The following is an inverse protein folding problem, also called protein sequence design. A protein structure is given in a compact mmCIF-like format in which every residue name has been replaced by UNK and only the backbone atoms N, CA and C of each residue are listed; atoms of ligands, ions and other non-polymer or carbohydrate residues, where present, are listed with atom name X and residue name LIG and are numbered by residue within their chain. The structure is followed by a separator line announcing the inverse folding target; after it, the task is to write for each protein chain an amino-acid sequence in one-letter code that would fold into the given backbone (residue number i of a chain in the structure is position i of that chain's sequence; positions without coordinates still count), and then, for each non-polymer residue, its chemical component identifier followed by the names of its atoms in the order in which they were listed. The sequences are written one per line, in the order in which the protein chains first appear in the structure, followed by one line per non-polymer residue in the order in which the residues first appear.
data_IF_827284641804
#
_entry.id   IF_827284641804
#
_cell.length_a   1.000
_cell.length_b   1.000
_cell.length_c   1.000
_cell.angle_alpha   90.00
_cell.angle_beta   90.00
_cell.angle_gamma   90.00
#
_symmetry.space_group_name_H-M   'P 1'
#
loop_
_entity.id
_entity.type
_entity.pdbx_description
1 polymer ?
#
# COMPACT_ATOMS: atom_id res chain seq x y z
N UNK A 1 22.15 1.71 -10.26
CA UNK A 1 20.76 0.76 -10.65
C UNK A 1 20.45 -0.15 -11.64
N UNK A 2 21.63 -0.15 -12.47
CA UNK A 2 21.28 -1.41 -13.71
C UNK A 2 21.90 -2.49 -13.29
N UNK A 3 23.10 -2.27 -12.04
CA UNK A 3 23.82 -3.91 -11.63
C UNK A 3 23.15 -4.74 -10.54
N UNK A 4 22.41 -3.68 -9.66
CA UNK A 4 21.40 -4.31 -8.53
C UNK A 4 20.01 -5.15 -9.65
N UNK A 5 19.53 -4.66 -10.62
CA UNK A 5 18.58 -5.34 -11.89
C UNK A 5 19.54 -6.42 -12.41
N UNK A 6 20.53 -6.12 -12.10
CA UNK A 6 21.42 -7.31 -13.18
C UNK A 6 21.61 -9.07 -12.29
N UNK A 7 21.67 -8.82 -11.02
CA UNK A 7 22.32 -9.48 -10.18
C UNK A 7 20.60 -10.31 -9.89
N UNK A 8 19.49 -9.15 -9.48
CA UNK A 8 18.07 -10.03 -9.00
C UNK A 8 17.89 -10.91 -10.34
N UNK A 9 18.12 -10.41 -11.81
CA UNK A 9 18.05 -10.94 -12.82
C UNK A 9 18.52 -12.09 -12.94
N UNK A 10 19.63 -12.67 -12.74
CA UNK A 10 20.52 -13.46 -12.98
C UNK A 10 19.99 -14.91 -11.54
N UNK A 11 20.03 -14.93 -10.09
CA UNK A 11 18.57 -15.09 -9.08
C UNK A 11 17.99 -15.83 -9.42
N UNK A 12 16.86 -14.90 -10.12
CA UNK A 12 15.38 -15.44 -10.17
C UNK A 12 14.84 -15.99 -11.52
N UNK A 13 16.02 -16.00 -12.51
CA UNK A 13 16.18 -16.69 -13.74
C UNK A 13 15.09 -15.59 -14.77
N UNK A 14 14.65 -16.19 -16.12
CA UNK A 14 13.62 -15.77 -17.14
C UNK A 14 12.17 -15.52 -17.14
N UNK A 15 11.84 -15.64 -15.67
CA UNK A 15 10.00 -16.17 -15.13
C UNK A 15 9.87 -15.15 -15.16
N UNK A 16 8.90 -14.47 -15.15
CA UNK A 16 7.42 -13.84 -15.03
C UNK A 16 7.06 -13.84 -13.84
N UNK A 17 7.37 -13.47 -12.45
CA UNK A 17 6.62 -13.16 -11.11
C UNK A 17 5.18 -13.53 -11.18
N UNK A 18 4.47 -12.82 -12.62
CA UNK A 18 3.16 -12.24 -12.53
C UNK A 18 2.39 -14.02 -13.22
N UNK A 19 2.79 -14.04 -14.31
CA UNK A 19 2.20 -15.46 -14.86
C UNK A 19 2.60 -16.69 -15.15
N UNK A 20 4.31 -16.66 -14.31
CA UNK A 20 5.31 -17.78 -14.06
C UNK A 20 5.59 -18.33 -15.89
N UNK A 21 5.20 -17.40 -16.38
CA UNK A 21 5.89 -17.79 -18.06
C UNK A 21 7.27 -17.53 -17.59
N UNK A 22 8.01 -18.30 -18.96
CA UNK A 22 9.17 -17.75 -19.63
C UNK A 22 9.29 -16.44 -20.51
N UNK A 23 9.80 -15.94 -20.09
CA UNK A 23 9.87 -14.86 -21.37
C UNK A 23 11.62 -13.76 -21.26
N UNK A 24 12.15 -13.55 -22.74
CA UNK A 24 12.91 -13.22 -22.77
C UNK A 24 12.99 -11.52 -22.54
N UNK A 25 11.97 -11.07 -22.43
CA UNK A 25 10.97 -9.22 -22.10
C UNK A 25 10.83 -9.31 -20.76
N UNK A 26 11.45 -9.25 -19.97
CA UNK A 26 10.82 -8.85 -18.38
C UNK A 26 11.10 -7.34 -18.35
N UNK A 27 10.26 -6.68 -17.60
CA UNK A 27 10.42 -5.28 -17.37
C UNK A 27 10.41 -5.00 -15.88
N UNK A 28 11.55 -5.21 -14.99
CA UNK A 28 12.20 -6.19 -14.77
C UNK A 28 11.88 -7.59 -14.70
N UNK A 29 10.45 -7.68 -14.02
CA UNK A 29 10.26 -8.92 -13.16
C UNK A 29 8.79 -8.88 -13.84
N UNK A 30 8.27 -8.83 -14.68
CA UNK A 30 7.12 -8.88 -15.71
C UNK A 30 6.78 -8.86 -16.79
N UNK A 31 6.50 -10.03 -17.29
CA UNK A 31 6.37 -10.33 -19.07
C UNK A 31 5.34 -9.03 -19.64
N UNK A 32 5.42 -8.08 -20.43
CA UNK A 32 4.94 -7.62 -21.65
C UNK A 32 3.21 -7.59 -20.60
N UNK A 33 2.59 -8.75 -21.44
CA UNK A 33 1.24 -9.12 -20.44
C UNK A 33 0.69 -8.69 -18.93
N UNK A 34 1.60 -8.89 -18.47
CA UNK A 34 1.22 -8.59 -16.91
C UNK A 34 1.89 -7.15 -16.65
N UNK A 35 2.33 -6.98 -17.30
CA UNK A 35 2.85 -5.47 -17.54
C UNK A 35 1.51 -4.64 -17.91
N UNK A 36 0.97 -4.76 -18.67
CA UNK A 36 -0.91 -4.19 -19.37
C UNK A 36 -1.83 -4.29 -18.09
N UNK A 37 -1.82 -5.99 -17.62
CA UNK A 37 -2.70 -5.99 -16.92
C UNK A 37 -3.10 -5.31 -15.30
N UNK A 38 -1.03 -5.27 -14.97
CA UNK A 38 -1.36 -4.39 -14.10
C UNK A 38 -1.34 -2.87 -14.22
N UNK A 39 -1.03 -2.35 -14.95
CA UNK A 39 -1.92 -1.09 -15.02
C UNK A 39 -3.25 -0.60 -15.30
N UNK A 40 -3.79 -1.69 -15.98
CA UNK A 40 -5.04 -2.21 -15.90
C UNK A 40 -6.04 -1.78 -14.50
N UNK A 41 -5.55 -2.96 -13.92
CA UNK A 41 -6.02 -3.00 -12.11
C UNK A 41 -5.56 -2.04 -11.59
N UNK A 42 -4.52 -0.71 -12.03
CA UNK A 42 -4.32 0.43 -11.03
C UNK A 42 -5.64 1.53 -11.32
N UNK A 43 -5.89 1.52 -13.01
CA UNK A 43 -6.93 2.38 -13.52
C UNK A 43 -8.49 1.75 -12.78
N UNK A 44 -8.61 0.77 -12.24
CA UNK A 44 -9.94 0.22 -11.98
C UNK A 44 -9.87 0.15 -10.18
N UNK A 45 -8.90 0.35 -9.73
CA UNK A 45 -8.76 0.50 -8.34
C UNK A 45 -9.69 1.86 -7.83
N UNK A 46 -10.31 1.61 -6.73
CA UNK A 46 -11.20 2.68 -5.94
C UNK A 46 -10.43 2.45 -4.23
N UNK A 47 -10.93 3.93 -3.89
CA UNK A 47 -10.21 4.56 -3.09
C UNK A 47 -11.10 3.62 -2.02
N UNK A 48 -10.43 3.02 -0.61
CA UNK A 48 -11.66 1.70 0.73
C UNK A 48 -12.59 2.86 1.16
N UNK A 49 -11.93 4.18 1.34
CA UNK A 49 -12.45 5.36 2.17
C UNK A 49 -12.37 6.76 1.40
N UNK A 50 -12.80 7.56 1.86
CA UNK A 50 -12.78 9.30 1.39
C UNK A 50 -11.31 9.63 1.94
N UNK A 51 -10.76 8.90 3.19
CA UNK A 51 -9.34 9.10 3.50
C UNK A 51 -8.11 8.34 3.70
N UNK A 52 -8.70 7.14 2.42
CA UNK A 52 -7.55 6.06 2.22
C UNK A 52 -7.53 5.85 0.62
N UNK A 53 -6.92 5.78 0.31
CA UNK A 53 -6.47 5.50 -0.97
C UNK A 53 -5.47 4.22 -0.89
N UNK A 54 -5.65 3.27 -2.43
CA UNK A 54 -4.82 2.19 -2.36
C UNK A 54 -4.64 1.92 -4.05
N UNK A 55 -3.40 2.04 -4.34
CA UNK A 55 -2.96 1.49 -5.60
C UNK A 55 -3.24 0.81 -6.62
N UNK A 56 -3.69 -0.43 -6.10
CA UNK A 56 -4.15 -1.71 -7.03
C UNK A 56 -5.67 -2.13 -6.37
N UNK A 57 -6.45 -3.08 -6.15
CA UNK A 57 -7.25 -3.88 -6.11
C UNK A 57 -6.10 -5.23 -5.54
N UNK A 58 -7.06 -6.17 -4.69
CA UNK A 58 -6.25 -6.96 -4.71
C UNK A 58 -6.80 -8.38 -5.53
N UNK A 59 -5.61 -8.64 -6.40
CA UNK A 59 -6.08 -9.36 -7.75
C UNK A 59 -5.00 -10.43 -7.85
N UNK A 60 -5.15 -11.46 -8.20
CA UNK A 60 -4.26 -12.52 -8.47
C UNK A 60 -2.80 -12.24 -9.06
N UNK A 61 -2.42 -11.12 -9.35
CA UNK A 61 -1.25 -10.55 -9.71
C UNK A 61 -0.79 -9.83 -8.89
N UNK A 62 -1.50 -9.00 -8.16
CA UNK A 62 -1.19 -8.23 -6.91
C UNK A 62 -0.90 -8.90 -6.09
N UNK A 63 -1.55 -9.67 -5.35
CA UNK A 63 -1.37 -10.62 -4.71
C UNK A 63 0.57 -11.77 -4.81
N UNK A 64 0.60 -11.85 -5.74
CA UNK A 64 1.93 -12.69 -5.89
C UNK A 64 3.11 -10.86 -5.69
N UNK A 65 2.63 -10.00 -6.06
CA UNK A 65 4.18 -9.14 -5.85
C UNK A 65 4.19 -8.83 -4.82
N UNK A 66 2.79 -8.74 -3.65
CA UNK A 66 3.11 -8.43 -2.56
C UNK A 66 3.41 -9.33 -1.95
N UNK A 67 3.17 -10.99 -2.30
CA UNK A 67 3.83 -11.70 -1.63
C UNK A 67 5.52 -11.51 -2.26
N UNK A 68 5.78 -11.66 -3.43
CA UNK A 68 7.25 -11.11 -3.54
C UNK A 68 7.54 -10.10 -2.68
N UNK A 69 7.37 -8.96 -2.43
CA UNK A 69 7.81 -7.76 -1.72
C UNK A 69 8.04 -8.10 -0.22
N UNK A 70 6.87 -9.17 0.38
CA UNK A 70 6.94 -9.54 1.88
C UNK A 70 7.93 -10.95 2.06
N UNK A 71 8.44 -11.84 0.93
CA UNK A 71 8.64 -12.82 1.26
C UNK A 71 10.06 -13.54 -0.04
N UNK A 72 10.12 -12.48 -0.76
CA UNK A 72 11.26 -13.33 -2.16
C UNK A 72 12.66 -12.35 -1.42
N UNK A 73 12.64 -10.85 -0.27
CA UNK A 73 13.85 -9.81 -0.34
C UNK A 73 13.99 -8.88 -1.75
N UNK A 74 12.78 -8.75 -2.45
CA UNK A 74 12.60 -7.81 -3.30
C UNK A 74 12.14 -6.35 -3.09
N UNK A 75 13.09 -5.83 -2.51
CA UNK A 75 12.25 -4.42 -1.72
C UNK A 75 12.55 -3.25 -3.11
N UNK A 76 12.90 -3.53 -4.29
CA UNK A 76 12.42 -3.07 -5.76
C UNK A 76 11.50 -2.90 -6.21
N UNK A 77 10.47 -3.97 -5.60
CA UNK A 77 9.21 -3.91 -6.01
C UNK A 77 8.15 -2.97 -5.67
N UNK A 78 8.18 -2.57 -4.31
CA UNK A 78 7.69 -1.07 -3.83
C UNK A 78 7.91 0.08 -4.88
N UNK A 79 8.94 0.54 -5.16
CA UNK A 79 9.20 1.13 -6.42
C UNK A 79 8.71 1.32 -7.67
N UNK A 80 8.46 0.05 -8.09
CA UNK A 80 8.00 -0.81 -9.03
C UNK A 80 6.42 -0.52 -9.17
N UNK A 81 5.74 -1.48 -7.96
CA UNK A 81 4.34 -1.12 -8.20
C UNK A 81 4.06 0.19 -8.14
N UNK A 82 4.59 1.58 -7.54
CA UNK A 82 4.46 2.81 -7.41
C UNK A 82 4.25 3.87 -9.03
N UNK A 83 5.52 3.40 -9.30
CA UNK A 83 5.69 3.24 -10.52
C UNK A 83 4.29 3.16 -11.73
N UNK A 84 3.91 1.75 -11.84
CA UNK A 84 3.00 1.09 -12.44
C UNK A 84 1.54 1.90 -12.15
N UNK A 85 1.55 2.39 -11.13
CA UNK A 85 0.09 2.48 -10.32
C UNK A 85 -0.28 4.09 -10.77
N UNK A 86 0.41 4.32 -11.60
CA UNK A 86 0.02 5.90 -12.11
C UNK A 86 -0.72 7.26 -11.13
N UNK A 87 -0.13 6.37 -10.22
CA UNK A 87 0.04 7.58 -8.68
C UNK A 87 -0.10 9.29 -9.12
N UNK A 88 0.84 8.94 -10.04
CA UNK A 88 1.42 10.52 -10.75
C UNK A 88 1.13 10.32 -12.33
N UNK A 89 0.18 11.39 -12.40
CA UNK A 89 -0.68 11.75 -13.82
C UNK A 89 -1.98 10.72 -13.83
N UNK A 90 -2.40 10.13 -13.47
CA UNK A 90 -3.41 9.13 -13.25
C UNK A 90 -4.78 9.87 -12.57
N UNK A 91 -5.72 9.23 -11.78
CA UNK A 91 -7.40 9.56 -11.18
C UNK A 91 -6.54 9.67 -9.46
N UNK A 92 -5.67 8.58 -9.17
CA UNK A 92 -5.22 9.16 -8.16
C UNK A 92 -4.54 10.16 -7.93
N UNK A 93 -3.63 10.56 -9.02
CA UNK A 93 -2.28 11.62 -9.11
C UNK A 93 -3.29 12.98 -9.00
N UNK A 94 -4.41 13.12 -9.20
CA UNK A 94 -5.96 14.37 -9.54
C UNK A 94 -6.19 14.96 -8.39
N UNK A 95 -6.74 13.46 -8.01
CA UNK A 95 -6.94 13.72 -6.20
C UNK A 95 -6.00 13.92 -4.98
N UNK A 96 -4.75 13.61 -5.30
CA UNK A 96 -3.99 13.74 -4.40
C UNK A 96 -2.72 15.33 -4.67
N UNK A 97 -3.47 15.61 -5.86
CA UNK A 97 -3.53 17.10 -6.29
C UNK A 97 -3.74 18.22 -5.28
N UNK A 98 -5.16 17.67 -5.12
CA UNK A 98 -6.04 18.73 -4.14
C UNK A 98 -5.50 18.58 -2.75
N UNK A 99 -4.51 17.71 -2.31
CA UNK A 99 -4.26 17.78 -0.85
C UNK A 99 -3.44 18.66 -0.35
N UNK A 100 -3.49 19.67 1.04
CA UNK A 100 -1.83 20.51 1.30
C UNK A 100 -0.93 19.46 0.88
N UNK A 101 -0.05 20.44 0.58
CA UNK A 101 1.15 20.37 0.33
C UNK A 101 2.01 20.67 1.51
N UNK A 102 3.73 20.30 1.67
CA UNK A 102 4.16 19.08 1.38
C UNK A 102 3.49 17.89 2.24
N UNK A 103 3.69 16.81 1.44
CA UNK A 103 3.48 15.42 1.59
C UNK A 103 4.40 15.10 2.64
N UNK A 104 4.18 14.02 3.82
CA UNK A 104 5.06 13.77 4.82
C UNK A 104 3.90 12.07 4.47
N UNK A 105 5.11 10.76 4.24
CA UNK A 105 4.84 9.76 4.14
C UNK A 105 5.26 9.01 5.29
N UNK A 106 4.20 8.72 6.05
CA UNK A 106 4.32 8.29 7.55
C UNK A 106 4.13 6.07 7.68
N UNK A 107 5.25 5.99 7.59
CA UNK A 107 5.50 4.03 7.25
C UNK A 107 5.01 3.58 8.20
N UNK A 108 3.69 2.55 8.66
CA UNK A 108 3.51 1.51 9.55
C UNK A 108 4.45 1.35 10.29
N UNK A 109 4.97 1.17 11.62
CA UNK A 109 5.58 0.53 11.90
C UNK A 109 5.63 -0.82 11.99
N UNK A 110 6.45 -1.75 11.49
CA UNK A 110 6.77 -2.90 11.44
C UNK A 110 7.13 -3.66 13.03
N UNK A 111 6.43 -4.62 13.42
CA UNK A 111 7.28 -5.30 14.40
C UNK A 111 8.43 -5.89 14.47
N UNK A 112 9.19 -6.07 15.59
CA UNK A 112 10.61 -6.39 15.36
C UNK A 112 10.51 -8.09 15.30
N UNK A 113 9.79 -8.96 15.47
CA UNK A 113 9.88 -10.30 14.80
C UNK A 113 9.46 -10.46 13.25
N UNK A 114 8.75 -9.30 12.60
CA UNK A 114 8.88 -9.46 11.10
C UNK A 114 9.76 -8.72 10.42
N UNK A 115 10.60 -7.33 11.37
CA UNK A 115 11.83 -6.88 11.19
C UNK A 115 13.02 -7.85 10.86
N UNK A 116 12.69 -8.42 11.58
CA UNK A 116 13.82 -9.95 12.00
C UNK A 116 13.98 -10.72 10.81
N UNK A 117 12.75 -11.00 10.54
CA UNK A 117 12.07 -11.86 9.29
C UNK A 117 12.57 -11.88 7.86
N UNK A 118 12.46 -10.36 7.64
CA UNK A 118 12.02 -9.88 6.30
C UNK A 118 13.36 -8.91 6.07
N UNK A 119 13.93 -8.37 6.81
CA UNK A 119 15.04 -7.71 6.68
C UNK A 119 14.77 -6.52 6.22
N UNK A 120 13.63 -5.95 6.34
CA UNK A 120 12.98 -4.31 5.93
C UNK A 120 11.88 -4.23 6.15
N UNK A 121 11.04 -2.90 6.49
CA UNK A 121 9.89 -2.91 6.51
C UNK A 121 9.43 -1.95 4.95
N UNK A 122 8.57 -3.36 4.74
CA UNK A 122 7.75 -2.91 3.54
C UNK A 122 6.90 -1.89 3.52
N UNK A 123 6.21 -0.93 4.43
CA UNK A 123 5.69 0.44 4.28
C UNK A 123 6.61 1.53 4.64
N UNK A 124 7.86 1.10 4.53
CA UNK A 124 8.81 2.17 4.68
C UNK A 124 9.64 2.24 3.32
N UNK A 125 9.74 1.01 2.71
CA UNK A 125 9.73 1.33 0.70
C UNK A 125 8.54 1.56 0.56
N UNK A 126 7.84 1.49 0.31
CA UNK A 126 6.26 2.07 -0.54
C UNK A 126 6.33 3.43 0.07
N UNK A 127 6.32 3.81 1.30
CA UNK A 127 6.65 5.29 1.67
C UNK A 127 7.43 6.18 0.67
N UNK A 128 9.01 5.70 0.97
CA UNK A 128 9.88 6.11 0.01
C UNK A 128 10.10 6.29 -1.35
N UNK A 129 8.76 5.46 -2.22
CA UNK A 129 8.68 5.56 -3.26
C UNK A 129 7.39 6.27 -3.78
N UNK A 130 6.73 6.50 -3.24
CA UNK A 130 5.54 7.77 -3.03
C UNK A 130 5.87 8.86 -2.81
N UNK A 131 7.62 9.25 -1.86
CA UNK A 131 8.29 10.46 -1.81
C UNK A 131 8.50 10.97 -2.79
N UNK A 132 9.25 9.61 -3.73
CA UNK A 132 9.87 9.94 -4.78
C UNK A 132 9.03 10.56 -6.27
N UNK A 133 7.89 10.08 -5.89
CA UNK A 133 7.43 9.77 -6.97
C UNK A 133 6.44 11.06 -6.77
N UNK A 134 6.03 11.37 -5.91
CA UNK A 134 5.23 13.29 -5.60
C UNK A 134 5.81 14.22 -4.90
N UNK A 135 7.30 14.40 -4.34
CA UNK A 135 8.26 15.18 -3.92
C UNK A 135 7.88 15.22 -2.90
N UNK A 136 7.23 14.66 -2.03
CA UNK A 136 6.74 14.00 -0.37
C UNK A 136 8.28 13.66 0.11
N UNK A 137 8.55 13.98 1.38
CA UNK A 137 9.08 13.43 2.34
C UNK A 137 8.69 12.01 3.16
N UNK A 138 9.70 10.89 3.58
CA UNK A 138 9.61 10.19 4.93
C UNK A 138 9.67 10.14 5.96
N UNK A 139 8.80 10.34 7.34
CA UNK A 139 8.75 10.94 8.35
C UNK A 139 8.60 9.41 9.05
N UNK A 140 9.09 9.50 10.33
CA UNK A 140 9.37 8.25 11.09
C UNK A 140 8.43 8.78 12.57
N UNK A 141 7.26 9.39 12.07
CA UNK A 141 6.61 9.79 13.45
C UNK A 141 6.08 8.62 14.02
N UNK A 142 5.49 7.90 13.60
CA UNK A 142 5.08 6.70 14.66
C UNK A 142 6.57 5.28 15.25
N UNK A 143 5.92 4.81 16.28
CA UNK A 143 6.11 3.69 16.78
C UNK A 143 5.42 2.71 17.16
N UNK A 144 5.76 1.41 16.68
CA UNK A 144 5.23 0.68 17.84
C UNK A 144 5.37 0.28 18.62
N UNK A 145 4.53 0.30 19.67
CA UNK A 145 4.67 -0.82 21.02
C UNK A 145 5.34 -1.97 21.32
N UNK A 146 6.43 -1.97 22.46
CA UNK A 146 6.96 -3.43 22.28
C UNK A 146 5.39 -4.04 23.46
N UNK A 147 4.68 -4.64 23.19
CA UNK A 147 3.92 -5.81 24.03
C UNK A 147 5.08 -6.68 24.48
N UNK A 148 5.07 -7.18 25.63
CA UNK A 148 5.69 -8.29 26.59
C UNK A 148 4.15 -8.82 26.77
N UNK A 149 3.47 -9.22 25.52
CA UNK A 149 2.40 -10.38 26.09
C UNK A 149 2.55 -11.39 26.19
N UNK A 150 2.60 -12.32 26.96
CA UNK A 150 2.79 -13.95 27.31
C UNK A 150 1.58 -14.29 26.17
N UNK A 151 1.62 -15.47 25.50
CA UNK A 151 1.43 -16.13 24.47
C UNK A 151 0.21 -17.02 24.94
N UNK A 152 -0.97 -16.42 25.70
CA UNK A 152 -1.69 -17.22 26.23
C UNK A 152 -3.22 -16.78 24.66
N UNK A 153 -3.90 -17.86 24.64
CA UNK A 153 -5.03 -17.54 23.45
C UNK A 153 -5.59 -16.33 23.42
N UNK A 154 -6.09 -15.38 22.65
CA UNK A 154 -6.14 -14.13 22.87
C UNK A 154 -7.65 -14.86 21.72
N UNK A 155 -8.40 -14.14 22.42
CA UNK A 155 -9.92 -13.96 21.50
C UNK A 155 -9.85 -12.64 20.44
N UNK A 156 -11.04 -12.99 19.21
CA UNK A 156 -10.62 -12.16 18.12
C UNK A 156 -11.14 -10.62 19.15
N UNK A 157 -11.62 -10.33 19.80
CA UNK A 157 -11.89 -8.69 20.52
C UNK A 157 -10.63 -8.20 21.00
N UNK A 158 -9.65 -9.37 21.77
CA UNK A 158 -8.77 -8.97 22.53
C UNK A 158 -7.36 -8.97 21.40
N UNK A 159 -7.53 -9.61 20.35
CA UNK A 159 -6.93 -9.01 19.08
C UNK A 159 -7.44 -7.33 18.43
N UNK A 160 -8.06 -7.33 18.13
CA UNK A 160 -8.96 -6.06 17.96
C UNK A 160 -8.45 -4.99 18.89
N UNK A 161 -8.66 -5.01 19.88
CA UNK A 161 -8.18 -4.10 20.90
C UNK A 161 -6.69 -4.01 20.78
N UNK A 162 -5.72 -4.89 20.85
CA UNK A 162 -4.06 -5.00 21.08
C UNK A 162 -3.99 -4.29 19.70
N UNK A 163 -4.86 -3.79 18.35
CA UNK A 163 -4.20 -3.45 17.00
C UNK A 163 -4.51 -2.15 17.67
N UNK A 164 -5.71 -1.53 18.10
CA UNK A 164 -5.99 -0.09 18.65
C UNK A 164 -4.87 0.87 19.27
N UNK A 165 -4.56 -0.05 20.51
CA UNK A 165 -3.31 0.56 21.29
C UNK A 165 -1.88 -0.01 20.93
N UNK A 166 -1.27 -0.52 19.51
CA UNK A 166 -0.50 -0.80 19.09
C UNK A 166 0.89 0.17 18.64
N UNK A 167 0.17 1.51 18.70
CA UNK A 167 0.89 2.39 17.84
C UNK A 167 1.16 3.90 19.00
N UNK A 168 2.35 4.58 18.99
CA UNK A 168 2.22 5.81 19.45
C UNK A 168 3.16 6.56 18.46
N UNK A 169 2.65 8.19 18.58
CA UNK A 169 3.21 9.11 18.00
C UNK A 169 4.60 9.21 18.73
N UNK A 170 5.77 9.61 18.05
CA UNK A 170 7.07 10.02 17.64
C UNK A 170 7.08 11.13 16.98
N UNK A 171 6.64 12.44 17.61
CA UNK A 171 6.52 13.39 16.65
C UNK A 171 7.62 13.95 17.05
N UNK A 172 8.43 14.77 15.79
CA UNK A 172 9.45 15.95 15.74
C UNK A 172 8.98 17.35 17.14
N UNK A 173 10.40 17.94 17.87
CA UNK A 173 9.74 19.12 18.45
C UNK A 173 8.75 20.44 17.95
N UNK A 174 9.07 20.32 16.56
CA UNK A 174 8.59 20.93 16.15
C UNK A 174 7.75 20.60 14.75
N UNK A 175 6.54 20.86 14.48
CA UNK A 175 5.82 20.44 13.49
C UNK A 175 5.63 21.20 12.60
N UNK A 176 5.45 20.62 10.82
CA UNK A 176 5.19 21.25 10.15
C UNK A 176 3.68 22.24 10.30
N UNK A 177 3.89 23.37 9.93
CA UNK A 177 2.44 24.35 9.99
C UNK A 177 1.43 23.97 9.01
N UNK A 178 1.62 23.48 7.43
CA UNK A 178 1.05 23.17 6.70
C UNK A 178 1.40 21.75 6.48
N UNK A 179 0.59 21.05 5.32
CA UNK A 179 0.96 20.11 4.68
C UNK A 179 -0.53 18.46 4.99
N UNK A 180 -0.09 17.61 4.06
CA UNK A 180 -0.52 16.43 4.50
C UNK A 180 -0.18 14.78 4.92
N UNK A 181 -0.13 14.43 6.38
CA UNK A 181 0.58 13.32 6.54
C UNK A 181 -0.30 11.95 5.90
N UNK A 182 0.64 11.26 5.61
CA UNK A 182 -0.30 10.40 4.37
C UNK A 182 0.65 8.53 5.30
N UNK A 183 0.01 8.19 6.07
CA UNK A 183 0.17 7.08 6.65
C UNK A 183 0.01 5.40 5.75
N UNK A 184 1.16 5.20 5.41
CA UNK A 184 1.47 4.08 4.77
C UNK A 184 1.75 2.80 5.20
N UNK A 185 0.96 1.89 3.99
CA UNK A 185 0.90 0.18 4.91
C UNK A 185 1.25 -0.23 3.32
N UNK A 186 1.40 -1.93 3.21
CA UNK A 186 1.54 -2.84 1.88
C UNK A 186 -0.09 -3.21 1.30
N UNK A 187 -1.12 -3.25 2.49
CA UNK A 187 -2.47 -4.16 2.30
C UNK A 187 -3.82 -2.93 3.35
N UNK A 188 -4.65 -2.82 2.81
CA UNK A 188 -5.44 -2.30 2.74
C UNK A 188 -6.61 -3.33 3.65
N UNK A 189 -7.29 -3.60 4.56
CA UNK A 189 -8.63 -4.89 4.71
C UNK A 189 -9.30 -3.61 5.62
N UNK A 190 -9.51 -4.13 6.54
CA UNK A 190 -10.82 -3.90 7.44
C UNK A 190 -10.33 -2.22 7.84
N UNK A 191 -8.61 -1.76 7.83
CA UNK A 191 -8.32 -0.53 7.79
C UNK A 191 -7.74 0.02 9.35
N UNK A 192 -8.63 -1.64 10.24
CA UNK A 192 -7.78 -1.51 11.65
C UNK A 192 -6.39 -1.29 11.91
N UNK A 193 -5.35 -1.85 11.18
CA UNK A 193 -3.68 -0.91 11.24
C UNK A 193 -4.07 0.34 11.10
N UNK A 194 -4.36 0.77 9.86
CA UNK A 194 -4.03 2.40 9.76
C UNK A 194 -4.72 3.15 10.73
N UNK A 195 -5.89 2.68 11.23
CA UNK A 195 -7.04 3.47 12.15
C UNK A 195 -6.01 3.82 13.43
N UNK A 196 -5.23 2.70 13.41
CA UNK A 196 -4.84 3.01 15.26
C UNK A 196 -4.19 3.09 14.95
N UNK A 197 -3.28 3.44 13.62
CA UNK A 197 -2.04 4.82 13.96
C UNK A 197 -2.59 5.82 13.03
N UNK A 198 -3.59 6.42 13.29
CA UNK A 198 -4.13 7.81 12.57
C UNK A 198 -4.80 8.12 13.74
N UNK A 199 -5.42 7.26 15.34
CA UNK A 199 -5.29 7.53 16.45
C UNK A 199 -4.52 7.90 17.43
N UNK A 200 -3.37 7.40 17.09
CA UNK A 200 -1.94 7.65 17.51
C UNK A 200 -1.61 8.69 17.42
N UNK A 201 -1.99 9.49 16.38
CA UNK A 201 -2.09 11.24 16.06
C UNK A 201 -2.85 12.17 17.59
N UNK A 202 -3.79 11.32 17.65
CA UNK A 202 -4.48 12.53 18.72
C UNK A 202 -5.76 13.45 17.85
N UNK A 203 -6.62 13.81 18.24
CA UNK A 203 -7.79 14.16 17.82
C UNK A 203 -7.23 15.84 17.51
N UNK A 204 -6.57 16.62 17.93
CA UNK A 204 -5.61 17.90 18.53
C UNK A 204 -4.84 18.08 16.75
N UNK A 205 -4.74 16.89 16.64
CA UNK A 205 -2.84 16.95 15.16
C UNK A 205 -3.41 17.85 14.27
N UNK A 206 -2.72 18.61 14.41
CA UNK A 206 -3.01 20.13 13.57
C UNK A 206 -2.55 19.57 11.52
N UNK A 207 -2.27 18.56 11.46
CA UNK A 207 -2.70 18.55 9.89
C UNK A 207 -3.37 17.47 9.45
N UNK A 208 -3.54 17.78 7.73
CA UNK A 208 -4.21 16.76 7.44
C UNK A 208 -3.92 15.07 7.52
N UNK A 209 -4.34 13.78 7.53
CA UNK A 209 -4.01 12.68 8.02
C UNK A 209 -4.98 11.84 6.66
N UNK A 210 -4.44 11.17 6.03
CA UNK A 210 -4.61 10.17 4.96
C UNK A 210 -4.14 9.00 5.23
N UNK A 211 -4.44 8.04 4.31
CA UNK A 211 -3.67 6.62 4.49
C UNK A 211 -3.55 6.38 2.77
N UNK A 212 -2.28 5.65 2.65
CA UNK A 212 -2.13 5.63 1.05
C UNK A 212 -1.84 3.53 1.30
N UNK A 213 -2.46 2.70 0.35
CA UNK A 213 -1.40 1.44 0.63
C UNK A 213 -1.13 0.95 -1.15
N UNK A 214 -0.24 -0.18 -0.85
CA UNK A 214 -0.63 -0.52 -2.08
C UNK A 214 -1.48 -1.54 -2.95
N UNK A 215 -2.24 -1.86 -1.90
CA UNK A 215 -3.63 -2.87 -2.26
C UNK A 215 -4.58 -2.35 -1.61
N UNK A 216 -5.78 -2.81 -2.00
CA UNK A 216 -7.06 -2.64 -1.40
C UNK A 216 -7.59 -4.22 -1.44
N UNK A 217 -7.88 -5.05 -0.51
CA UNK A 217 -8.49 -6.49 -0.42
C UNK A 217 -10.25 -6.21 0.32
N UNK A 218 -11.03 -5.76 -1.40
CA UNK A 218 -12.06 -5.50 -1.10
C UNK A 218 -13.03 -6.60 -0.42
N UNK A 219 -14.09 -6.05 0.70
CA UNK A 219 -14.58 -7.31 1.52
C UNK A 219 -15.69 -8.01 0.07
N UNK A 220 -15.83 -9.04 -0.09
CA UNK A 220 -16.44 -10.08 -0.92
C UNK A 220 -17.99 -9.88 -0.88
N UNK A 221 -18.47 -8.99 -0.01
CA UNK A 221 -19.90 -8.06 -0.15
C UNK A 221 -19.53 -6.63 -0.99
N UNK A 222 -18.45 -6.54 -1.21
CA UNK A 222 -18.21 -5.31 -2.29
C UNK A 222 -18.28 -5.12 -3.70
N UNK A 223 -17.70 -6.40 -3.61
CA UNK A 223 -17.58 -7.42 -5.16
C UNK A 223 -19.33 -7.85 -5.74
N UNK A 224 -19.86 -7.97 -5.00
CA UNK A 224 -21.65 -8.25 -5.04
C UNK A 224 -22.22 -6.78 -5.88
N UNK A 225 -22.48 -6.33 -4.59
CA UNK A 225 -22.77 -4.89 -5.06
C UNK A 225 -22.30 -4.12 -6.19
N UNK A 226 -21.29 -4.55 -6.60
CA UNK A 226 -20.52 -3.42 -7.61
C UNK A 226 -21.67 -4.59 -9.55
N UNK A 227 -21.37 -5.56 -9.22
CA UNK A 227 -21.61 -6.52 -10.34
C UNK A 227 -23.21 -6.15 -10.62
N UNK A 228 -23.83 -5.75 -9.85
CA UNK A 228 -25.66 -5.85 -9.58
C UNK A 228 -25.20 -4.01 -10.14
N UNK A 229 -24.80 -3.16 -9.78
CA UNK A 229 -24.73 -2.02 -10.30
C UNK A 229 -24.24 -1.75 -11.63
N UNK A 230 -23.26 -2.20 -11.89
CA UNK A 230 -23.22 -2.49 -13.54
C UNK A 230 -23.56 -3.12 -14.49
N UNK A 231 -24.74 -4.75 -13.92
CA UNK A 231 -25.91 -4.94 -14.79
C UNK A 231 -27.23 -3.85 -14.91
N UNK A 232 -27.67 -3.11 -13.84
CA UNK A 232 -28.22 -1.84 -13.82
C UNK A 232 -27.98 -1.08 -15.22
N UNK A 233 -26.67 -0.84 -15.02
CA UNK A 233 -26.79 0.23 -16.07
C UNK A 233 -26.82 -0.43 -17.96
N UNK A 234 -26.33 -1.44 -17.69
CA UNK A 234 -26.14 -2.33 -19.03
C UNK A 234 -27.90 -2.79 -19.48
N UNK A 235 -28.78 -2.75 -18.46
CA UNK A 235 -29.94 -2.67 -18.84
C UNK A 235 -30.98 -1.22 -19.36
N UNK A 236 -30.44 -0.22 -18.81
CA UNK A 236 -31.22 0.99 -19.35
C UNK A 236 -30.06 1.18 -20.67
N UNK A 237 -29.73 0.69 -21.67
CA UNK A 237 -28.79 1.25 -22.04
C UNK A 237 -29.29 0.35 -23.61
N UNK A 238 -30.03 -0.30 -23.34
CA UNK A 238 -30.71 -1.60 -24.26
C UNK A 238 -32.02 -0.73 -25.08
N UNK A 239 -32.44 0.06 -24.32
CA UNK A 239 -33.57 0.01 -24.96
C UNK A 239 -33.40 1.83 -25.59
N UNK A 240 -32.59 2.11 -26.47
CA UNK A 240 -32.82 3.18 -26.75
C UNK A 240 -31.70 2.63 -28.36
#
# INVERSE_FOLDING_TARGET
MRWIENVERFVFGSECLGCGKGSERLDPWLCPDCVRELEREAEECRCPTADAYSLFPMRPLTRRLIHALKYREIPGMASYLVKHSRVVGGMLGAELSLLPKPFYFVPVPLHRARFRERGYNQAEKIASALALATGGRVCRWLKRKSFVVSQTKLSKGERERNVADAFVSALPGELPTRGTVIVTDDVYTTGATTGACLNAFGRDFPLMLKVCTLVYDEPASAVADYVADCRMDWEYNSEL
#
